data_IF_807189629997
#
_entry.id   IF_807189629997
#
_cell.length_a   1.000
_cell.length_b   1.000
_cell.length_c   1.000
_cell.angle_alpha   90.00
_cell.angle_beta   90.00
_cell.angle_gamma   90.00
#
_symmetry.space_group_name_H-M   'P 1'
#
loop_
_entity.id
_entity.type
_entity.pdbx_description
1 polymer ?
#
# COMPACT_ATOMS: atom_id res chain seq x y z
N UNK A 1 16.73 1.05 2.07
CA UNK A 1 16.23 -0.96 2.00
C UNK A 1 15.44 -0.62 3.62
N UNK A 2 14.29 -1.33 3.32
CA UNK A 2 12.82 -1.58 4.64
C UNK A 2 13.22 -2.47 4.99
N UNK A 3 13.77 -3.13 6.26
CA UNK A 3 13.98 -4.23 6.45
C UNK A 3 12.78 -3.68 8.33
N UNK A 4 12.73 -5.25 8.73
CA UNK A 4 11.97 -5.33 10.00
C UNK A 4 11.77 -6.81 10.44
N UNK A 5 12.27 -6.67 11.58
CA UNK A 5 12.15 -8.59 12.45
C UNK A 5 10.91 -7.95 13.26
N UNK A 6 10.36 -9.37 13.25
CA UNK A 6 8.82 -9.75 14.20
C UNK A 6 9.05 -10.85 14.97
N UNK A 7 8.00 -11.14 15.82
CA UNK A 7 8.02 -12.35 16.27
C UNK A 7 6.99 -12.95 15.58
N UNK A 8 6.92 -14.63 15.26
CA UNK A 8 5.72 -15.08 14.96
C UNK A 8 5.77 -16.84 15.99
N UNK A 9 4.88 -16.81 16.64
CA UNK A 9 5.01 -17.97 17.86
C UNK A 9 6.69 -18.40 18.00
N UNK A 10 6.72 -16.94 18.38
CA UNK A 10 7.92 -17.31 19.24
C UNK A 10 9.72 -17.46 18.16
N UNK A 11 9.56 -17.20 17.12
CA UNK A 11 10.61 -17.25 15.85
C UNK A 11 10.41 -15.88 15.71
N UNK A 12 11.84 -15.61 15.23
CA UNK A 12 12.14 -14.20 14.77
C UNK A 12 12.09 -14.17 13.24
N UNK A 13 10.97 -13.49 12.55
CA UNK A 13 11.07 -13.53 11.02
C UNK A 13 11.52 -12.14 10.62
N UNK A 14 11.88 -11.84 9.53
CA UNK A 14 12.29 -10.96 8.85
C UNK A 14 11.75 -10.75 7.31
N UNK A 15 11.27 -9.51 7.32
CA UNK A 15 10.32 -9.14 6.32
C UNK A 15 11.54 -8.45 5.66
N UNK A 16 11.99 -7.93 4.31
CA UNK A 16 12.60 -7.57 3.49
C UNK A 16 11.47 -7.05 2.52
N UNK A 17 11.92 -5.53 2.21
CA UNK A 17 10.62 -5.21 0.92
C UNK A 17 11.58 -4.30 0.31
N UNK A 18 11.04 -4.52 -1.50
CA UNK A 18 11.48 -4.28 -2.66
C UNK A 18 13.27 -4.67 -3.27
N UNK A 19 13.81 -5.19 -2.33
CA UNK A 19 15.25 -5.69 -2.94
C UNK A 19 15.49 -7.19 -1.68
N UNK A 20 16.32 -7.91 -2.53
CA UNK A 20 17.15 -9.31 -2.01
C UNK A 20 18.70 -8.55 -1.36
N UNK A 21 18.53 -8.88 -0.45
CA UNK A 21 19.96 -8.51 0.53
C UNK A 21 20.54 -10.41 0.29
N UNK A 22 21.50 -10.61 -0.58
CA UNK A 22 21.86 -12.28 -0.96
C UNK A 22 22.89 -12.80 -0.01
N UNK A 23 22.98 -12.90 1.43
CA UNK A 23 23.79 -13.15 2.42
C UNK A 23 23.70 -15.04 2.44
N UNK A 24 24.39 -15.75 2.15
CA UNK A 24 24.52 -17.01 2.12
C UNK A 24 23.57 -17.61 3.53
N UNK A 25 23.73 -17.04 4.99
CA UNK A 25 23.36 -17.61 6.13
C UNK A 25 21.82 -16.91 6.07
N UNK A 26 20.88 -15.83 5.48
CA UNK A 26 19.85 -15.43 5.19
C UNK A 26 19.08 -16.50 4.46
N UNK A 27 19.36 -17.15 3.80
CA UNK A 27 18.97 -18.32 3.28
C UNK A 27 17.85 -19.45 4.21
N UNK A 28 19.21 -19.62 5.10
CA UNK A 28 18.19 -20.58 6.19
C UNK A 28 17.60 -20.12 7.57
N UNK A 29 17.63 -18.83 7.40
CA UNK A 29 16.37 -18.15 8.23
C UNK A 29 15.10 -17.76 7.97
N UNK A 30 14.15 -17.36 8.64
CA UNK A 30 12.84 -17.28 8.10
C UNK A 30 12.94 -16.29 7.68
N UNK A 31 12.35 -15.63 6.68
CA UNK A 31 12.92 -14.32 5.74
C UNK A 31 11.83 -14.12 4.58
N UNK A 32 11.31 -13.22 4.38
CA UNK A 32 10.25 -12.86 3.37
C UNK A 32 11.36 -11.85 2.63
N UNK A 33 11.34 -11.64 1.15
CA UNK A 33 11.89 -10.28 0.26
C UNK A 33 10.32 -9.94 -0.54
N UNK A 34 9.35 -8.94 -0.46
CA UNK A 34 8.63 -8.50 -0.71
C UNK A 34 8.91 -7.42 -1.85
N UNK A 35 7.55 -7.75 -2.67
CA UNK A 35 7.62 -6.79 -3.60
C UNK A 35 8.83 -6.21 -4.60
N UNK A 36 9.62 -7.69 -5.01
CA UNK A 36 11.15 -7.30 -5.57
C UNK A 36 11.26 -7.18 -6.92
N UNK A 37 11.57 -5.96 -7.31
CA UNK A 37 10.92 -5.57 -8.38
C UNK A 37 11.82 -6.44 -9.87
N UNK A 38 12.90 -6.96 -8.95
CA UNK A 38 13.83 -7.99 -9.88
C UNK A 38 13.32 -9.14 -10.80
N UNK A 39 13.03 -9.19 -11.68
CA UNK A 39 12.53 -10.87 -11.57
C UNK A 39 13.85 -11.98 -12.63
N UNK A 40 14.50 -12.27 -11.09
CA UNK A 40 15.86 -12.93 -11.33
C UNK A 40 15.04 -14.13 -10.55
N UNK A 41 15.51 -15.47 -10.98
CA UNK A 41 16.25 -16.57 -9.85
C UNK A 41 17.11 -16.92 -9.00
N UNK A 42 16.78 -16.90 -7.86
CA UNK A 42 17.31 -16.90 -6.69
C UNK A 42 17.84 -18.21 -6.06
N UNK A 43 18.98 -19.22 -6.18
CA UNK A 43 18.89 -20.36 -5.32
C UNK A 43 18.97 -20.41 -3.97
N UNK A 44 17.89 -21.33 -3.24
CA UNK A 44 16.92 -21.75 -2.13
C UNK A 44 16.06 -20.47 -1.73
N UNK A 45 15.70 -19.66 -2.65
CA UNK A 45 14.57 -19.12 -2.43
C UNK A 45 13.09 -19.18 -3.21
N UNK A 46 12.07 -19.78 -2.75
CA UNK A 46 10.67 -19.69 -3.42
C UNK A 46 10.10 -18.46 -3.69
N UNK A 47 9.67 -18.35 -5.09
CA UNK A 47 9.12 -17.26 -5.75
C UNK A 47 7.87 -17.57 -5.93
N UNK A 48 7.14 -16.55 -5.73
CA UNK A 48 6.01 -15.61 -5.89
C UNK A 48 5.78 -14.61 -7.41
N UNK A 49 5.03 -14.78 -7.95
CA UNK A 49 4.67 -13.58 -8.53
C UNK A 49 3.51 -12.58 -7.60
N UNK A 50 4.07 -11.16 -7.56
CA UNK A 50 3.05 -10.22 -6.89
C UNK A 50 2.53 -9.29 -8.16
N UNK A 51 1.18 -9.29 -8.22
CA UNK A 51 0.51 -7.98 -9.04
C UNK A 51 0.42 -7.26 -9.02
N UNK A 52 0.80 -5.60 -9.32
CA UNK A 52 0.84 -4.55 -8.55
C UNK A 52 0.51 -3.58 -9.78
N UNK A 53 -0.27 -2.05 -9.68
CA UNK A 53 -0.23 -1.08 -10.17
C UNK A 53 1.06 0.06 -9.94
N UNK A 54 2.01 0.38 -11.06
CA UNK A 54 2.99 1.47 -10.66
C UNK A 54 2.39 2.60 -11.20
N UNK A 55 2.79 3.78 -10.95
CA UNK A 55 2.76 5.32 -11.43
C UNK A 55 4.61 6.01 -11.23
N UNK A 56 4.37 6.30 -12.41
CA UNK A 56 5.96 6.64 -12.86
C UNK A 56 6.16 8.73 -12.36
N UNK A 57 6.99 8.69 -11.25
CA UNK A 57 7.05 9.85 -10.95
C UNK A 57 8.05 10.31 -11.23
N UNK A 58 8.63 10.42 -12.46
CA UNK A 58 10.00 10.77 -12.87
C UNK A 58 9.60 11.96 -14.07
N UNK A 59 8.37 11.83 -14.21
CA UNK A 59 7.49 12.89 -14.82
C UNK A 59 7.31 14.29 -13.94
N UNK A 60 6.62 15.46 -15.38
CA UNK A 60 6.70 16.67 -14.22
C UNK A 60 5.20 16.60 -13.89
N UNK A 61 4.83 17.44 -13.24
CA UNK A 61 3.94 17.47 -12.18
C UNK A 61 2.67 17.11 -13.18
N UNK A 62 2.42 18.24 -13.97
CA UNK A 62 1.56 18.53 -15.18
C UNK A 62 1.37 17.21 -15.82
N UNK A 63 2.27 16.58 -16.41
CA UNK A 63 2.43 15.38 -17.28
C UNK A 63 1.72 14.16 -16.32
N UNK A 64 2.18 13.97 -14.91
CA UNK A 64 1.13 13.49 -13.85
C UNK A 64 -0.30 13.56 -13.78
N UNK A 65 -0.48 14.75 -13.65
CA UNK A 65 -2.06 15.26 -13.97
C UNK A 65 -2.60 14.50 -15.23
N UNK A 66 -2.05 15.18 -16.13
CA UNK A 66 -2.00 14.75 -17.71
C UNK A 66 -2.90 13.33 -17.92
N UNK A 67 -1.92 12.04 -17.62
CA UNK A 67 -1.49 10.91 -17.45
C UNK A 67 -3.52 10.23 -16.76
N UNK A 68 -4.44 11.46 -15.95
CA UNK A 68 -4.97 10.69 -15.20
C UNK A 68 -6.36 10.49 -16.07
N UNK A 69 -7.65 10.14 -15.89
CA UNK A 69 -8.76 10.39 -16.28
C UNK A 69 -9.21 11.32 -16.25
N UNK A 70 -9.62 11.59 -17.57
CA UNK A 70 -10.51 12.85 -17.44
C UNK A 70 -11.31 13.27 -16.16
N UNK A 71 -12.02 12.17 -15.93
CA UNK A 71 -12.94 12.47 -14.69
C UNK A 71 -12.38 12.20 -13.05
N UNK A 72 -10.92 11.89 -13.16
CA UNK A 72 -10.50 11.85 -12.20
C UNK A 72 -9.87 13.23 -12.06
N UNK A 73 -9.36 13.55 -13.11
CA UNK A 73 -9.33 15.16 -12.91
C UNK A 73 -10.06 16.22 -12.56
N UNK A 74 -11.13 15.79 -13.22
CA UNK A 74 -11.86 16.94 -12.71
C UNK A 74 -12.64 17.05 -10.89
N UNK A 75 -12.37 15.24 -10.69
CA UNK A 75 -13.04 15.28 -9.13
C UNK A 75 -11.48 15.90 -8.29
N UNK A 76 -10.31 15.61 -8.71
CA UNK A 76 -9.22 16.49 -7.94
C UNK A 76 -9.53 17.84 -7.90
N UNK A 77 -9.40 19.10 -9.12
CA UNK A 77 -9.61 20.34 -8.98
C UNK A 77 -10.84 20.48 -8.07
N UNK A 78 -11.98 19.67 -8.16
CA UNK A 78 -13.04 19.95 -7.28
C UNK A 78 -12.88 19.85 -6.24
N UNK A 79 -12.27 18.59 -5.51
CA UNK A 79 -11.53 18.59 -4.21
C UNK A 79 -10.71 19.82 -3.59
N UNK A 80 -9.83 20.14 -4.26
CA UNK A 80 -9.15 21.40 -4.27
C UNK A 80 -10.28 22.78 -3.76
N UNK A 81 -11.30 23.03 -4.87
CA UNK A 81 -12.08 23.79 -4.65
C UNK A 81 -12.99 23.85 -3.60
N UNK A 82 -13.08 22.50 -3.62
CA UNK A 82 -14.31 22.32 -1.94
C UNK A 82 -13.26 22.89 -0.69
N UNK A 83 -11.85 22.50 -0.71
CA UNK A 83 -11.12 23.13 0.49
C UNK A 83 -10.53 21.98 1.28
N UNK A 84 -10.45 20.55 0.68
CA UNK A 84 -9.93 19.51 1.14
C UNK A 84 -8.37 19.94 1.44
N UNK A 85 -7.89 19.50 2.47
CA UNK A 85 -6.32 19.88 3.12
C UNK A 85 -6.12 18.28 3.21
N UNK A 86 -4.72 17.83 2.23
CA UNK A 86 -3.97 17.42 2.65
C UNK A 86 -3.02 17.13 3.28
N UNK A 87 -2.57 16.10 4.13
CA UNK A 87 -1.35 16.06 4.91
C UNK A 87 -0.82 14.89 5.65
N UNK A 88 0.38 14.74 6.47
CA UNK A 88 1.39 14.00 6.59
C UNK A 88 1.29 13.64 8.07
N UNK A 89 0.72 12.66 8.54
CA UNK A 89 0.69 12.71 10.12
C UNK A 89 0.88 11.33 10.39
N UNK A 90 2.36 11.07 11.26
CA UNK A 90 2.69 9.10 11.29
C UNK A 90 1.39 8.91 12.55
N UNK A 91 1.32 9.78 13.40
CA UNK A 91 -0.03 9.48 14.36
C UNK A 91 -0.82 7.47 14.14
N UNK A 92 0.09 6.58 14.85
CA UNK A 92 -0.28 5.68 14.81
C UNK A 92 -1.98 5.26 15.02
N UNK A 93 -2.17 5.37 16.47
CA UNK A 93 -3.43 5.60 17.33
C UNK A 93 -4.63 6.11 16.24
N UNK A 94 -4.50 7.51 15.78
CA UNK A 94 -5.18 7.81 15.21
C UNK A 94 -5.24 7.45 13.70
N UNK A 95 -4.55 6.85 13.04
CA UNK A 95 -4.88 5.96 11.98
C UNK A 95 -5.44 4.80 12.21
N UNK A 96 -5.17 4.28 13.23
CA UNK A 96 -5.73 2.90 13.35
C UNK A 96 -6.96 2.88 14.29
N UNK A 97 -7.81 4.19 14.82
CA UNK A 97 -9.06 4.52 14.80
C UNK A 97 -9.64 4.51 13.78
N UNK A 98 -9.60 5.87 12.83
CA UNK A 98 -9.99 5.81 11.24
C UNK A 98 -9.91 4.61 10.36
N UNK A 99 -9.10 3.48 10.58
CA UNK A 99 -9.27 2.56 9.88
C UNK A 99 -10.03 1.49 9.99
N UNK A 100 -9.57 1.49 11.63
CA UNK A 100 -10.65 0.42 12.10
C UNK A 100 -12.55 0.93 12.20
N UNK A 101 -12.99 1.58 11.85
CA UNK A 101 -13.93 2.23 11.96
C UNK A 101 -14.64 1.60 9.85
N UNK A 102 -13.77 1.84 9.18
CA UNK A 102 -13.93 1.79 7.48
C UNK A 102 -13.94 0.38 7.56
N UNK A 103 -12.87 -0.57 8.70
CA UNK A 103 -12.64 -2.00 8.23
C UNK A 103 -13.92 -2.92 8.80
N UNK A 104 -14.56 -2.36 9.73
CA UNK A 104 -16.27 -2.55 10.32
C UNK A 104 -17.09 -2.47 9.51
N UNK A 105 -17.25 -1.62 8.59
CA UNK A 105 -18.14 -1.01 7.75
C UNK A 105 -17.75 -1.99 6.12
N UNK A 106 -16.45 -2.80 6.44
CA UNK A 106 -16.44 -3.33 5.09
C UNK A 106 -16.31 -4.94 5.37
N UNK A 107 -16.41 -4.84 6.73
CA UNK A 107 -16.20 -6.95 6.77
C UNK A 107 -14.75 -6.87 6.97
N UNK A 108 -13.69 -6.21 7.05
CA UNK A 108 -11.98 -6.33 7.18
C UNK A 108 -11.81 -6.42 8.26
N UNK A 109 -10.34 -7.10 8.28
CA UNK A 109 -9.89 -7.12 9.68
C UNK A 109 -9.29 -6.00 10.09
N UNK A 110 -9.50 -5.77 11.58
CA UNK A 110 -8.89 -4.47 12.48
C UNK A 110 -7.76 -4.39 12.20
N UNK A 111 -6.65 -3.38 11.95
CA UNK A 111 -5.14 -3.35 12.28
C UNK A 111 -5.11 -2.63 13.84
N UNK A 112 -4.14 -2.92 14.23
CA UNK A 112 -3.48 -2.93 15.70
C UNK A 112 -2.26 -1.41 15.55
N UNK A 113 -2.20 -1.15 16.68
CA UNK A 113 -1.12 0.11 16.69
C UNK A 113 0.36 -0.79 16.49
N UNK A 114 0.69 -2.06 17.07
CA UNK A 114 1.88 -2.86 16.63
C UNK A 114 1.74 -3.02 15.26
N UNK A 115 1.06 -3.52 14.58
CA UNK A 115 1.00 -4.10 13.04
C UNK A 115 1.31 -2.79 12.44
N UNK A 116 0.84 -1.40 12.46
CA UNK A 116 0.87 -0.05 11.85
C UNK A 116 3.00 0.03 12.59
N UNK A 117 3.03 0.46 13.48
CA UNK A 117 4.19 0.49 14.35
C UNK A 117 5.41 -0.14 13.63
N UNK A 118 5.23 -1.34 12.85
CA UNK A 118 6.21 -2.40 12.85
C UNK A 118 7.33 -1.56 10.95
N UNK A 119 6.46 -0.91 10.44
CA UNK A 119 7.18 -0.49 9.66
C UNK A 119 7.83 1.02 9.65
N UNK A 120 8.13 1.14 11.10
CA UNK A 120 9.02 1.77 11.72
C UNK A 120 9.02 3.22 10.76
N UNK A 121 10.65 3.30 10.43
CA UNK A 121 11.07 4.56 9.85
C UNK A 121 9.83 5.19 8.17
N UNK A 122 10.12 3.73 7.73
CA UNK A 122 9.48 3.58 6.64
C UNK A 122 8.10 3.85 6.55
N UNK A 123 7.55 3.94 8.02
CA UNK A 123 5.69 4.40 7.77
C UNK A 123 5.95 5.69 7.25
N UNK A 124 4.64 6.12 6.53
CA UNK A 124 4.44 7.43 6.27
C UNK A 124 2.47 7.27 6.36
N UNK A 125 1.58 8.24 6.66
CA UNK A 125 0.65 8.13 7.40
C UNK A 125 -0.10 9.28 6.20
N UNK A 126 -0.72 9.57 5.51
CA UNK A 126 -1.49 10.81 5.05
C UNK A 126 -2.99 10.82 5.01
N UNK A 127 -3.67 11.93 5.41
CA UNK A 127 -5.04 12.49 5.70
C UNK A 127 -5.32 13.47 4.68
N UNK A 128 -6.82 13.05 3.98
CA UNK A 128 -7.45 14.08 3.48
C UNK A 128 -8.69 15.00 4.75
N UNK A 129 -8.91 15.80 4.89
CA UNK A 129 -9.67 16.28 5.79
C UNK A 129 -10.14 17.82 5.31
N UNK A 130 -11.66 17.63 5.18
CA UNK A 130 -12.44 18.90 5.50
C UNK A 130 -12.98 19.17 6.21
N UNK A 131 -13.12 20.99 6.96
CA UNK A 131 -14.17 21.16 7.77
C UNK A 131 -13.25 20.69 9.18
N UNK A 132 -12.12 20.25 9.72
CA UNK A 132 -11.77 19.39 10.88
C UNK A 132 -12.14 18.07 10.85
N UNK A 133 -12.66 17.58 9.47
CA UNK A 133 -13.09 16.07 9.46
C UNK A 133 -12.28 15.21 8.49
N UNK A 134 -11.82 14.18 9.20
CA UNK A 134 -10.99 13.22 7.78
C UNK A 134 -12.09 12.72 7.12
N UNK A 135 -11.75 12.77 5.93
CA UNK A 135 -12.75 12.18 4.87
C UNK A 135 -12.07 10.68 4.74
N UNK A 136 -10.75 10.89 4.60
CA UNK A 136 -9.90 9.93 4.14
C UNK A 136 -8.46 9.40 4.47
N UNK A 137 -7.83 8.08 4.93
CA UNK A 137 -6.14 8.44 5.21
C UNK A 137 -5.60 6.91 4.08
N UNK A 138 -4.15 7.38 4.29
CA UNK A 138 -3.72 5.74 3.10
C UNK A 138 -2.41 5.76 4.50
N UNK A 139 -1.97 4.75 3.73
CA UNK A 139 -0.44 4.43 4.77
C UNK A 139 0.43 3.66 3.75
N UNK A 140 1.61 3.97 4.03
CA UNK A 140 2.95 3.88 2.88
C UNK A 140 3.93 3.03 3.41
N UNK A 141 4.51 2.45 2.40
CA UNK A 141 6.26 1.53 3.01
C UNK A 141 6.79 2.56 1.43
N UNK A 142 7.44 3.39 2.32
CA UNK A 142 8.64 4.59 1.66
C UNK A 142 10.06 3.84 2.27
N UNK A 143 10.57 3.74 1.00
CA UNK A 143 12.16 3.30 0.47
C UNK A 143 12.73 4.58 -0.34
N UNK A 144 13.13 5.51 0.47
CA UNK A 144 14.31 6.40 -0.62
C UNK A 144 15.72 5.82 -1.37
N UNK A 145 16.13 4.64 -0.63
CA UNK A 145 16.97 4.31 -1.68
C UNK A 145 16.69 3.46 -2.89
N UNK A 146 15.62 2.83 -2.58
CA UNK A 146 15.05 2.44 -3.88
C UNK A 146 14.44 3.28 -4.80
N UNK A 147 14.08 4.44 -4.22
CA UNK A 147 13.32 5.59 -4.46
C UNK A 147 11.72 5.19 -5.41
N UNK A 148 11.12 4.47 -4.33
CA UNK A 148 9.73 3.56 -4.24
C UNK A 148 8.89 4.14 -2.79
N UNK A 149 7.60 4.40 -3.41
CA UNK A 149 6.43 4.48 -2.19
C UNK A 149 5.61 3.39 -2.58
N UNK A 150 5.07 2.34 -1.44
CA UNK A 150 4.21 1.49 -2.12
C UNK A 150 2.89 1.70 -0.68
N UNK A 151 2.03 1.75 -1.41
CA UNK A 151 0.70 2.22 -0.54
C UNK A 151 0.20 0.93 0.13
N UNK A 152 0.18 0.39 1.38
CA UNK A 152 -0.59 -0.35 2.17
C UNK A 152 -2.26 -0.24 2.64
N UNK A 153 -2.59 0.60 2.68
CA UNK A 153 -3.61 0.86 3.08
C UNK A 153 -4.43 2.11 2.44
N UNK A 154 -5.66 2.05 2.26
CA UNK A 154 -6.87 3.25 1.83
C UNK A 154 -7.83 2.72 2.51
N UNK A 155 -8.06 3.86 3.27
CA UNK A 155 -9.53 3.86 4.41
C UNK A 155 -10.20 5.31 4.28
N UNK A 156 -11.81 5.02 3.74
CA UNK A 156 -12.40 6.60 3.74
C UNK A 156 -13.55 6.68 4.50
N UNK A 157 -14.59 7.73 4.62
CA UNK A 157 -15.87 7.51 5.29
C UNK A 157 -17.11 7.33 4.49
N UNK A 158 -16.47 7.04 3.24
CA UNK A 158 -17.62 6.34 2.06
C UNK A 158 -18.92 5.93 2.38
N UNK A 159 -18.44 4.93 3.47
CA UNK A 159 -19.93 4.59 3.84
C UNK A 159 -20.36 5.12 5.37
N UNK A 160 -19.63 5.96 5.93
CA UNK A 160 -20.35 7.04 7.04
C UNK A 160 -21.80 7.64 6.21
N UNK A 161 -23.14 7.24 6.28
CA UNK A 161 -24.36 7.77 5.83
C UNK A 161 -24.47 9.54 6.24
N UNK A 162 -23.49 9.60 7.40
CA UNK A 162 -23.64 11.12 7.61
C UNK A 162 -22.91 11.99 6.93
N UNK A 163 -22.22 11.40 5.40
CA UNK A 163 -21.34 12.17 4.50
C UNK A 163 -21.91 11.77 3.15
N UNK A 164 -21.45 13.00 2.65
CA UNK A 164 -21.96 13.05 1.11
C UNK A 164 -20.52 12.09 0.66
N UNK A 165 -21.18 11.09 -0.09
CA UNK A 165 -20.72 9.94 -0.85
C UNK A 165 -19.13 10.34 -1.56
N UNK A 166 -20.17 11.68 -2.78
CA UNK A 166 -19.56 11.76 -3.89
C UNK A 166 -18.08 12.77 -3.01
N UNK A 167 -18.08 13.37 -2.01
CA UNK A 167 -17.10 14.59 -1.48
C UNK A 167 -16.06 13.83 -1.11
N UNK A 168 -16.56 12.66 -0.38
CA UNK A 168 -15.37 11.35 0.29
C UNK A 168 -14.27 10.73 -1.08
N UNK A 169 -15.17 10.61 -1.76
CA UNK A 169 -14.51 9.77 -3.42
C UNK A 169 -13.70 10.59 -3.81
N UNK A 170 -14.09 11.92 -4.12
CA UNK A 170 -13.21 12.91 -4.58
C UNK A 170 -11.79 13.52 -3.69
N UNK A 171 -12.39 13.36 -2.17
CA UNK A 171 -10.89 13.75 -1.26
C UNK A 171 -10.19 12.30 -0.90
N UNK A 172 -10.73 11.12 -1.54
CA UNK A 172 -9.87 10.46 -1.55
C UNK A 172 -8.67 10.10 -2.43
N UNK A 173 -9.45 10.91 -3.84
CA UNK A 173 -8.90 11.04 -5.60
C UNK A 173 -7.55 11.90 -5.01
N UNK A 174 -8.13 13.10 -4.40
CA UNK A 174 -7.32 14.12 -4.17
C UNK A 174 -5.70 13.74 -3.43
N UNK A 175 -5.87 13.12 -2.45
CA UNK A 175 -5.06 12.26 -1.53
C UNK A 175 -3.96 11.70 -2.05
N UNK A 176 -4.18 10.98 -2.81
CA UNK A 176 -3.66 10.36 -4.00
C UNK A 176 -2.88 10.93 -4.63
N UNK A 177 -3.58 11.94 -5.26
CA UNK A 177 -2.19 13.36 -6.14
C UNK A 177 -1.80 13.56 -5.13
N UNK A 178 -1.99 14.15 -4.19
CA UNK A 178 -1.36 15.25 -3.11
C UNK A 178 -0.24 14.28 -2.96
N UNK A 179 -0.35 12.81 -2.05
CA UNK A 179 0.31 12.61 -2.21
C UNK A 179 1.54 12.09 -2.92
N UNK A 180 0.78 11.93 -4.25
CA UNK A 180 1.62 11.34 -5.53
C UNK A 180 3.20 12.70 -5.47
N UNK A 181 2.68 14.00 -5.24
CA UNK A 181 3.52 15.31 -5.38
C UNK A 181 4.60 15.25 -4.56
N UNK A 182 4.22 14.65 -2.93
CA UNK A 182 4.84 15.05 -1.80
C UNK A 182 6.15 13.71 -2.15
N UNK A 183 5.47 12.62 -2.37
CA UNK A 183 6.45 12.18 -2.49
C UNK A 183 7.47 12.40 -4.34
N UNK A 184 7.25 12.69 -4.73
CA UNK A 184 7.66 13.02 -6.08
C UNK A 184 8.69 14.19 -5.43
N UNK A 185 8.58 15.19 -4.55
CA UNK A 185 9.72 16.51 -4.47
C UNK A 185 10.26 15.77 -3.13
N UNK A 186 9.95 14.35 -2.76
CA UNK A 186 10.82 13.96 -1.99
C UNK A 186 12.39 12.83 -2.66
N UNK A 187 11.98 12.63 -4.09
CA UNK A 187 12.98 12.36 -5.14
C UNK A 187 12.45 10.78 -5.26
N UNK A 188 11.16 10.41 -4.53
CA UNK A 188 10.72 8.98 -5.23
C UNK A 188 10.16 9.03 -6.69
N UNK A 189 10.70 8.23 -7.05
CA UNK A 189 10.82 7.79 -9.02
C UNK A 189 9.43 7.38 -8.61
N UNK A 190 8.65 6.14 -8.18
CA UNK A 190 7.81 4.67 -8.35
C UNK A 190 6.60 5.12 -7.06
N UNK A 191 5.37 5.46 -7.41
CA UNK A 191 4.39 5.35 -6.56
C UNK A 191 3.50 3.98 -7.11
N UNK A 192 3.38 3.16 -6.39
CA UNK A 192 2.80 1.74 -6.62
C UNK A 192 1.49 1.64 -5.30
N UNK A 193 0.95 1.44 -6.51
CA UNK A 193 -0.90 1.54 -5.96
C UNK A 193 -1.33 0.39 -4.85
N UNK A 194 -0.07 -0.48 -4.87
CA UNK A 194 -0.77 -2.16 -4.03
C UNK A 194 -0.97 -2.87 -5.33
N UNK A 195 -1.62 -3.80 -4.90
CA UNK A 195 -1.82 -5.41 -5.27
C UNK A 195 -3.06 -5.42 -6.22
N UNK A 196 -3.46 -6.10 -7.34
CA UNK A 196 -5.21 -6.46 -7.83
C UNK A 196 -4.50 -7.83 -8.29
N UNK A 197 -5.99 -8.33 -8.30
CA UNK A 197 -6.25 -9.62 -8.86
C UNK A 197 -5.44 -10.32 -9.73
N UNK A 198 -4.56 -11.60 -9.74
CA UNK A 198 -4.29 -11.96 -10.72
C UNK A 198 -5.18 -12.13 -11.89
N UNK A 199 -4.80 -12.26 -13.41
CA UNK A 199 -5.32 -12.95 -14.57
C UNK A 199 -6.05 -14.17 -13.93
N UNK A 200 -7.49 -14.20 -14.21
CA UNK A 200 -8.02 -15.46 -14.19
C UNK A 200 -8.20 -15.63 -12.56
N UNK A 201 -8.08 -14.80 -11.86
CA UNK A 201 -9.05 -15.02 -10.50
C UNK A 201 -10.77 -14.39 -10.70
N UNK A 202 -11.72 -15.76 -10.17
CA UNK A 202 -13.17 -15.68 -10.54
C UNK A 202 -13.17 -13.91 -9.46
N UNK A 203 -12.08 -13.53 -8.86
CA UNK A 203 -12.36 -12.56 -8.03
C UNK A 203 -13.18 -11.06 -8.48
N UNK A 204 -14.00 -10.33 -8.46
CA UNK A 204 -14.73 -9.21 -9.19
C UNK A 204 -13.79 -8.10 -8.25
N UNK A 205 -12.77 -7.77 -9.05
CA UNK A 205 -12.19 -6.46 -8.16
C UNK A 205 -11.70 -5.36 -9.69
N UNK A 206 -12.33 -5.56 -10.62
CA UNK A 206 -12.01 -4.84 -11.86
C UNK A 206 -12.21 -3.37 -11.45
N UNK A 207 -13.55 -3.19 -10.56
CA UNK A 207 -13.79 -2.01 -10.07
C UNK A 207 -12.04 -1.35 -9.52
N UNK A 208 -11.55 -1.80 -8.56
CA UNK A 208 -10.40 -1.31 -7.71
C UNK A 208 -9.33 -1.29 -8.66
N UNK A 209 -9.03 -2.32 -9.68
CA UNK A 209 -7.67 -2.33 -10.80
C UNK A 209 -8.28 -0.98 -11.73
N UNK A 210 -9.57 -0.76 -11.60
CA UNK A 210 -9.66 0.58 -12.96
C UNK A 210 -9.81 1.84 -12.39
N UNK A 211 -10.20 1.83 -11.03
CA UNK A 211 -9.74 3.42 -9.82
C UNK A 211 -8.21 3.46 -9.93
N UNK A 212 -7.07 2.56 -9.92
CA UNK A 212 -5.21 2.43 -10.15
C UNK A 212 -5.76 2.68 -11.42
N UNK A 213 -5.72 1.81 -12.38
CA UNK A 213 -5.45 2.68 -14.46
C UNK A 213 -6.06 3.99 -14.43
N UNK A 214 -7.32 4.30 -13.71
CA UNK A 214 -7.67 5.75 -13.87
C UNK A 214 -6.76 7.13 -13.26
N UNK A 215 -5.58 6.66 -12.82
CA UNK A 215 -4.75 7.24 -12.30
C UNK A 215 -3.59 7.68 -13.49
N UNK A 216 -3.40 6.75 -14.61
CA UNK A 216 -2.34 6.54 -15.03
C UNK A 216 -1.47 5.73 -15.19
N UNK A 217 -1.96 4.86 -13.98
CA UNK A 217 -0.99 3.30 -13.27
C UNK A 217 -0.79 2.47 -14.41
N UNK A 218 -0.02 1.63 -14.60
CA UNK A 218 0.65 1.04 -15.39
C UNK A 218 0.78 -0.67 -14.34
N UNK A 219 -0.07 -1.32 -15.22
CA UNK A 219 0.15 -3.17 -14.38
C UNK A 219 1.48 -3.83 -14.57
N UNK A 220 2.12 -3.91 -13.54
CA UNK A 220 3.23 -4.27 -13.50
C UNK A 220 3.69 -5.67 -12.43
N UNK A 221 4.30 -6.60 -12.93
CA UNK A 221 4.47 -7.89 -11.87
C UNK A 221 5.95 -7.67 -10.94
N UNK A 222 5.91 -7.66 -9.65
CA UNK A 222 7.33 -7.86 -9.18
C UNK A 222 7.16 -9.14 -8.26
N UNK A 223 8.20 -9.72 -7.68
CA UNK A 223 8.24 -11.23 -7.02
C UNK A 223 8.46 -11.05 -5.40
N UNK A 224 7.80 -12.12 -5.12
CA UNK A 224 8.02 -11.85 -3.87
C UNK A 224 8.98 -13.65 -3.31
N UNK A 225 9.83 -13.28 -2.64
CA UNK A 225 10.82 -14.22 -2.34
C UNK A 225 11.14 -14.88 -0.57
N UNK A 226 10.90 -16.01 -1.03
CA UNK A 226 11.26 -16.73 0.89
C UNK A 226 11.64 -17.55 0.87
N UNK A 227 12.13 -17.85 2.15
CA UNK A 227 13.45 -18.25 2.57
C UNK A 227 12.57 -19.94 2.95
N UNK A 228 12.92 -21.11 2.54
CA UNK A 228 12.33 -22.23 2.87
C UNK A 228 11.41 -22.58 4.28
N UNK A 229 12.07 -22.31 4.98
CA UNK A 229 11.48 -22.28 6.62
C UNK A 229 10.61 -21.15 6.48
N UNK A 230 10.42 -20.02 5.97
CA UNK A 230 9.63 -19.17 5.86
C UNK A 230 7.99 -19.78 5.41
N UNK A 231 8.38 -20.45 3.96
CA UNK A 231 7.35 -20.82 2.99
C UNK A 231 6.81 -21.82 4.11
N UNK A 232 7.35 -22.98 4.59
CA UNK A 232 7.09 -24.10 5.53
C UNK A 232 5.75 -23.23 6.51
N UNK A 233 6.47 -22.69 7.03
CA UNK A 233 5.95 -21.73 8.16
C UNK A 233 4.74 -21.14 7.80
N UNK A 234 4.77 -20.50 6.71
CA UNK A 234 3.48 -19.90 6.25
C UNK A 234 2.28 -20.24 5.83
N UNK A 235 2.57 -21.66 5.03
CA UNK A 235 1.87 -22.74 4.95
C UNK A 235 1.17 -23.48 6.01
N UNK A 236 1.45 -23.58 6.94
CA UNK A 236 1.24 -24.67 7.87
C UNK A 236 0.33 -23.46 8.56
N UNK A 237 0.83 -22.26 8.32
CA UNK A 237 -0.34 -21.10 9.64
C UNK A 237 -1.62 -21.64 8.62
N UNK A 238 -1.36 -20.79 7.38
CA UNK A 238 -2.89 -20.71 6.43
C UNK A 238 -3.85 -21.98 6.57
N UNK A 239 -2.77 -23.23 6.57
CA UNK A 239 -3.50 -24.22 6.27
C UNK A 239 -4.34 -24.78 8.04
N UNK A 240 -3.56 -24.05 9.16
CA UNK A 240 -4.31 -24.61 10.63
C UNK A 240 -4.92 -23.42 11.44
N UNK A 241 -4.17 -22.26 11.16
CA UNK A 241 -4.16 -21.20 11.41
C UNK A 241 -5.87 -20.21 11.81
N UNK A 242 -6.47 -20.73 10.33
CA UNK A 242 -7.49 -20.25 9.81
C UNK A 242 -8.73 -21.19 10.52
N UNK A 243 -8.44 -22.42 10.79
CA UNK A 243 -9.75 -22.94 11.88
C UNK A 243 -9.68 -22.06 13.15
N UNK A 244 -9.57 -21.34 13.30
CA UNK A 244 -9.68 -20.83 14.42
C UNK A 244 -10.06 -19.00 14.50
N UNK A 245 -11.39 -19.20 13.52
CA UNK A 245 -12.31 -17.86 14.00
C UNK A 245 -13.82 -18.45 13.55
#
# INVERSE_FOLDING_TARGET
MVWYSRKFYGLNVHDNWFSIRPGILNKFLIHSFNHVREDKWHPFLIKEANYTVELDLTKSKEKILDDFARTVKAQVRKSEEDGVICYFDNNIPKFVAFFNEFAKSKGLSPETNDRIAFFGDALRISYAELNGQILAAHTYVYDPEQKIVRQMHSASKRFDENFDRNKIGRANKYLHYRDMLAFKEEGIEVYDFGGYSPPNSKDVIDSLLQFKLDFGGVKKVSSNYFTLPYYIMRNLYIKFGSTKN
#
